data_IF_057017204255
#
_entry.id   IF_057017204255
#
_cell.length_a   1.000
_cell.length_b   1.000
_cell.length_c   1.000
_cell.angle_alpha   90.00
_cell.angle_beta   90.00
_cell.angle_gamma   90.00
#
_symmetry.space_group_name_H-M   'P 1'
#
loop_
_entity.id
_entity.type
_entity.pdbx_description
1 polymer ?
#
# COMPACT_ATOMS: atom_id res chain seq x y z
N UNK A 1 -7.97 -31.10 -4.37
CA UNK A 1 -7.21 -30.68 -3.16
C UNK A 1 -8.91 -30.71 -2.05
N UNK A 2 -8.97 -30.85 -1.04
CA UNK A 2 -9.74 -31.09 -0.35
C UNK A 2 -9.71 -29.49 0.81
N UNK A 3 -10.97 -29.05 1.49
CA UNK A 3 -10.37 -27.98 2.24
C UNK A 3 -9.54 -28.10 3.77
N UNK A 4 -9.00 -29.23 3.94
CA UNK A 4 -8.30 -29.75 5.30
C UNK A 4 -7.28 -29.59 4.53
N UNK A 5 -6.51 -29.65 3.52
CA UNK A 5 -5.36 -29.99 2.67
C UNK A 5 -4.76 -27.97 3.13
N UNK A 6 -5.85 -27.59 2.50
CA UNK A 6 -5.73 -25.88 2.57
C UNK A 6 -5.53 -25.52 3.24
N UNK A 7 -6.18 -25.40 4.91
CA UNK A 7 -6.13 -24.91 6.35
C UNK A 7 -4.85 -25.99 6.68
N UNK A 8 -4.22 -26.92 6.38
CA UNK A 8 -3.04 -27.14 6.86
C UNK A 8 -2.01 -27.00 5.96
N UNK A 9 -1.76 -25.79 4.49
CA UNK A 9 -0.59 -24.98 4.36
C UNK A 9 -0.99 -23.64 4.77
N UNK A 10 -2.40 -22.91 4.80
CA UNK A 10 -2.67 -21.44 5.64
C UNK A 10 -2.02 -21.99 7.25
N UNK A 11 -2.25 -23.18 7.87
CA UNK A 11 -1.37 -23.32 9.74
C UNK A 11 0.09 -23.55 9.39
N UNK A 12 0.09 -24.12 8.18
CA UNK A 12 2.33 -24.16 8.46
C UNK A 12 2.64 -22.97 7.62
N UNK A 13 2.24 -22.36 7.04
CA UNK A 13 2.60 -20.85 6.92
C UNK A 13 2.04 -19.69 7.92
N UNK A 14 1.27 -19.88 8.54
CA UNK A 14 0.73 -19.15 10.11
C UNK A 14 1.57 -19.32 10.81
N UNK A 15 2.40 -20.55 11.27
CA UNK A 15 3.43 -21.49 11.79
C UNK A 15 4.73 -20.64 11.30
N UNK A 16 4.94 -20.98 10.03
CA UNK A 16 6.59 -20.43 9.11
C UNK A 16 6.02 -18.97 9.45
N UNK A 17 5.41 -17.96 9.50
CA UNK A 17 4.97 -16.74 9.89
C UNK A 17 5.53 -16.61 11.27
N UNK A 18 5.23 -17.33 12.19
CA UNK A 18 5.45 -17.39 13.94
C UNK A 18 7.17 -17.83 14.33
N UNK A 19 7.45 -18.56 12.78
CA UNK A 19 8.72 -19.21 13.46
C UNK A 19 10.18 -19.18 12.63
N UNK A 20 9.77 -18.78 11.02
CA UNK A 20 11.03 -17.39 10.70
C UNK A 20 11.09 -16.22 11.39
N UNK A 21 12.57 -16.59 11.35
CA UNK A 21 13.00 -15.31 12.32
C UNK A 21 12.43 -13.97 11.22
N UNK A 22 11.04 -13.61 11.46
CA UNK A 22 10.79 -12.05 11.13
C UNK A 22 11.41 -11.71 12.56
N UNK A 23 12.03 -10.54 12.52
CA UNK A 23 12.29 -9.59 13.12
C UNK A 23 11.39 -9.26 14.01
N UNK A 24 11.07 -10.21 15.33
CA UNK A 24 10.35 -10.08 16.28
C UNK A 24 10.29 -8.82 16.94
N UNK A 25 11.25 -7.56 16.32
CA UNK A 25 10.77 -6.25 16.51
C UNK A 25 9.38 -5.61 15.40
N UNK A 26 8.81 -6.23 15.05
CA UNK A 26 7.53 -5.81 15.12
C UNK A 26 7.20 -5.16 13.25
N UNK A 27 6.03 -5.30 13.43
CA UNK A 27 5.07 -4.90 12.17
C UNK A 27 4.98 -3.06 12.45
N UNK A 28 5.60 -2.01 11.76
CA UNK A 28 5.66 -1.22 11.60
C UNK A 28 4.77 -0.67 10.99
N UNK A 29 4.55 0.45 12.37
CA UNK A 29 3.21 1.82 11.08
C UNK A 29 3.51 3.36 11.10
N UNK A 30 2.70 3.86 10.39
CA UNK A 30 3.11 4.80 9.91
C UNK A 30 1.54 5.69 9.27
N UNK A 31 1.62 6.75 10.38
CA UNK A 31 0.29 7.38 9.99
C UNK A 31 0.52 8.11 8.49
N UNK A 32 -0.28 8.46 7.99
CA UNK A 32 -0.18 9.29 6.62
C UNK A 32 -1.63 10.29 6.91
N UNK A 33 -1.15 11.61 7.29
CA UNK A 33 -1.90 12.75 7.91
C UNK A 33 -1.83 13.67 6.27
N UNK A 34 -2.92 14.61 6.79
CA UNK A 34 -3.33 15.71 5.94
C UNK A 34 -1.32 16.42 5.30
N UNK A 35 -0.36 15.78 6.39
CA UNK A 35 0.76 17.01 6.39
C UNK A 35 1.48 16.37 5.09
N UNK A 36 0.99 14.59 4.43
CA UNK A 36 1.47 14.26 3.40
C UNK A 36 1.11 14.53 1.66
N UNK A 37 -0.21 15.48 2.14
CA UNK A 37 -1.26 16.06 0.96
C UNK A 37 -0.89 17.74 0.83
N UNK A 38 0.55 17.81 0.10
CA UNK A 38 0.91 18.93 -0.44
C UNK A 38 0.89 19.16 -1.72
N UNK A 39 0.65 20.08 -2.49
CA UNK A 39 0.28 20.16 -3.96
C UNK A 39 2.07 20.66 -4.08
N UNK A 40 2.66 21.10 -3.29
CA UNK A 40 4.32 21.33 -3.66
C UNK A 40 5.06 20.09 -4.08
N UNK A 41 4.68 18.87 -3.42
CA UNK A 41 5.38 17.77 -3.50
C UNK A 41 5.08 17.41 -5.00
N UNK A 42 4.68 17.97 -5.63
CA UNK A 42 4.42 18.18 -7.26
C UNK A 42 5.46 18.18 -8.18
N UNK A 43 5.86 19.36 -7.48
CA UNK A 43 6.32 20.76 -8.15
C UNK A 43 7.47 20.89 -7.95
N UNK A 44 7.65 21.46 -7.01
CA UNK A 44 8.37 22.36 -6.26
C UNK A 44 9.63 21.40 -5.09
N UNK A 45 8.70 20.45 -4.30
CA UNK A 45 9.29 20.64 -3.01
C UNK A 45 9.84 18.68 -3.41
N UNK A 46 10.94 17.63 -2.80
CA UNK A 46 10.58 16.40 -2.91
C UNK A 46 10.47 15.77 -1.24
N UNK A 47 9.38 15.34 -1.31
CA UNK A 47 8.82 15.18 -0.31
C UNK A 47 9.66 13.91 0.77
N UNK A 48 10.58 13.10 0.26
CA UNK A 48 11.66 12.51 0.93
C UNK A 48 12.69 13.35 1.55
N UNK A 49 12.66 14.60 1.44
CA UNK A 49 13.81 15.76 1.95
C UNK A 49 13.27 16.91 2.21
N UNK A 50 11.80 17.05 2.74
CA UNK A 50 11.17 18.16 3.11
C UNK A 50 11.28 17.85 4.47
N UNK A 51 11.36 19.68 5.84
CA UNK A 51 11.58 19.18 7.03
C UNK A 51 10.61 18.52 7.79
N UNK A 52 9.12 18.74 7.02
CA UNK A 52 7.80 17.63 7.34
C UNK A 52 8.69 15.96 7.72
N UNK A 53 8.93 15.67 7.16
CA UNK A 53 9.02 14.36 6.47
C UNK A 53 10.29 13.67 6.14
N UNK A 54 11.34 14.47 6.61
CA UNK A 54 12.69 13.87 6.15
C UNK A 54 13.38 12.77 7.43
N UNK A 55 12.95 12.75 8.42
CA UNK A 55 12.96 12.26 9.75
C UNK A 55 12.38 10.39 9.21
N UNK A 56 11.52 10.71 8.68
CA UNK A 56 10.58 9.87 8.66
C UNK A 56 11.02 9.16 7.12
N UNK A 57 11.33 9.43 6.14
CA UNK A 57 11.76 9.20 5.34
C UNK A 57 13.40 8.26 5.23
N UNK A 58 14.26 9.30 5.97
CA UNK A 58 15.58 8.85 6.24
C UNK A 58 15.40 7.38 7.03
N UNK A 59 14.35 7.05 7.84
CA UNK A 59 14.47 5.76 8.38
C UNK A 59 13.97 4.65 7.22
N UNK A 60 12.91 4.53 6.08
CA UNK A 60 12.71 4.23 5.24
C UNK A 60 13.90 4.17 4.36
N UNK A 61 14.67 4.84 3.83
CA UNK A 61 16.00 4.47 3.25
C UNK A 61 16.68 4.01 3.76
N UNK A 62 16.94 3.64 5.01
CA UNK A 62 17.78 2.83 5.39
C UNK A 62 16.87 0.72 5.28
N UNK A 63 15.92 1.01 4.92
CA UNK A 63 15.23 -0.58 4.75
C UNK A 63 15.51 -0.85 3.21
N UNK A 64 16.64 -1.91 3.38
CA UNK A 64 17.25 -2.16 1.85
C UNK A 64 17.13 -3.47 1.92
N UNK A 65 15.76 -4.45 3.08
CA UNK A 65 15.25 -5.80 2.86
C UNK A 65 13.89 -5.80 2.01
N UNK A 66 13.30 -6.97 1.56
CA UNK A 66 12.20 -7.29 1.16
C UNK A 66 10.89 -6.78 2.03
N UNK A 67 10.17 -5.98 2.06
CA UNK A 67 8.98 -5.47 2.19
C UNK A 67 7.49 -5.74 1.94
N UNK A 68 6.82 -6.47 3.04
CA UNK A 68 5.82 -6.17 2.60
C UNK A 68 4.63 -5.33 3.69
N UNK A 69 3.40 -4.51 2.75
CA UNK A 69 3.29 -3.88 3.58
C UNK A 69 1.48 -3.56 2.88
N UNK A 70 1.02 -3.04 4.16
CA UNK A 70 -0.72 -2.66 3.77
C UNK A 70 -1.09 -1.61 4.15
N UNK A 71 -2.42 -0.81 3.70
CA UNK A 71 -2.62 0.69 4.06
C UNK A 71 -4.30 -0.09 4.75
N UNK A 72 -4.55 0.54 5.78
CA UNK A 72 -5.79 0.74 6.28
C UNK A 72 -6.38 2.21 6.65
N UNK A 73 -7.58 2.21 6.36
CA UNK A 73 -8.54 3.57 6.82
C UNK A 73 -9.42 2.95 8.18
N UNK A 74 -9.84 4.24 9.00
CA UNK A 74 -10.39 3.96 9.79
C UNK A 74 -12.07 3.95 9.18
N UNK A 75 -12.51 2.37 9.55
CA UNK A 75 -14.13 2.52 9.21
C UNK A 75 -14.80 3.47 10.30
N UNK A 76 -14.64 4.01 11.19
CA UNK A 76 -15.50 5.12 11.39
C UNK A 76 -15.50 6.48 11.02
N UNK A 77 -14.46 6.80 10.23
CA UNK A 77 -14.03 7.98 9.33
C UNK A 77 -15.18 7.71 7.91
N UNK A 78 -14.75 6.94 7.25
CA UNK A 78 -15.13 6.83 6.25
C UNK A 78 -15.78 5.15 5.76
N UNK A 79 -16.66 5.11 4.89
CA UNK A 79 -17.14 3.87 4.20
C UNK A 79 -16.51 3.48 3.01
N UNK A 80 -16.19 1.98 3.00
CA UNK A 80 -15.17 1.43 2.09
C UNK A 80 -15.86 1.46 0.57
N UNK A 81 -17.39 1.49 0.47
CA UNK A 81 -18.00 2.06 -1.03
C UNK A 81 -17.33 3.58 -1.24
N UNK A 82 -17.59 4.31 -0.25
CA UNK A 82 -16.95 6.02 -0.63
C UNK A 82 -15.63 5.91 -1.48
N UNK A 83 -14.37 5.29 -0.36
CA UNK A 83 -13.27 5.34 -0.82
C UNK A 83 -13.22 4.70 -2.18
N UNK A 84 -14.07 3.73 -2.16
CA UNK A 84 -13.93 2.58 -3.67
C UNK A 84 -14.60 3.69 -5.04
N UNK A 85 -16.02 4.59 -4.46
CA UNK A 85 -16.39 5.28 -5.60
C UNK A 85 -15.49 6.44 -5.93
N UNK A 86 -14.90 7.12 -5.09
CA UNK A 86 -13.71 8.05 -4.98
C UNK A 86 -12.26 7.81 -6.35
N UNK A 87 -12.01 6.30 -5.72
CA UNK A 87 -10.79 6.09 -6.67
C UNK A 87 -11.36 5.92 -8.19
N UNK A 88 -12.56 5.12 -8.32
CA UNK A 88 -13.27 4.70 -9.35
C UNK A 88 -12.89 6.07 -10.57
N UNK A 89 -14.03 6.74 -9.49
CA UNK A 89 -14.16 8.44 -10.20
C UNK A 89 -12.72 8.99 -10.71
N UNK A 90 -11.28 8.85 -9.97
CA UNK A 90 -10.04 9.28 -10.37
C UNK A 90 -9.77 8.36 -11.39
N UNK A 91 -9.95 7.10 -11.44
CA UNK A 91 -9.09 6.14 -12.47
C UNK A 91 -9.84 6.33 -13.53
N UNK A 92 -10.93 5.77 -13.77
CA UNK A 92 -11.35 5.36 -14.60
C UNK A 92 -11.72 6.34 -15.86
N UNK A 93 -11.70 7.56 -15.81
CA UNK A 93 -11.23 8.45 -17.06
C UNK A 93 -10.32 8.91 -17.72
N UNK A 94 -9.18 8.17 -16.92
CA UNK A 94 -7.77 8.71 -16.88
C UNK A 94 -7.59 7.11 -17.88
N UNK A 95 -7.71 5.86 -17.62
CA UNK A 95 -7.16 4.74 -17.72
C UNK A 95 -6.75 4.46 -19.02
N UNK A 96 -5.95 3.97 -19.81
CA UNK A 96 -5.66 3.95 -20.68
C UNK A 96 -5.31 5.20 -21.66
N UNK A 97 -5.54 6.33 -20.94
CA UNK A 97 -5.15 7.81 -21.43
C UNK A 97 -3.94 8.75 -21.33
N UNK A 98 -2.87 7.61 -21.67
CA UNK A 98 -1.43 7.73 -21.87
C UNK A 98 -0.93 9.06 -22.48
N UNK A 99 -1.72 9.90 -23.33
CA UNK A 99 -1.48 10.99 -23.52
C UNK A 99 -1.77 12.23 -23.04
N UNK A 100 -2.40 11.93 -21.53
CA UNK A 100 -3.18 12.94 -20.86
C UNK A 100 -1.96 13.09 -19.97
N UNK A 101 -1.80 14.55 -19.76
CA UNK A 101 -1.05 15.40 -19.49
C UNK A 101 -0.77 14.90 -17.49
N UNK A 102 -2.03 14.62 -16.97
CA UNK A 102 -2.44 14.22 -15.57
C UNK A 102 -2.25 12.77 -15.27
N UNK A 103 -2.12 12.18 -16.26
CA UNK A 103 -2.00 10.29 -16.54
C UNK A 103 -0.94 10.49 -15.52
N UNK A 104 -1.60 8.87 -14.56
CA UNK A 104 -1.02 8.48 -13.43
C UNK A 104 -0.78 6.93 -14.10
N UNK A 105 -0.42 5.98 -13.64
CA UNK A 105 -1.17 4.41 -13.88
C UNK A 105 -1.25 3.92 -12.41
N UNK A 106 -2.29 3.85 -12.15
CA UNK A 106 -2.85 3.30 -11.11
C UNK A 106 -3.11 1.78 -10.91
N UNK A 107 -3.35 1.44 -9.55
CA UNK A 107 -3.11 -0.02 -9.23
C UNK A 107 -4.46 -0.72 -9.66
N UNK A 108 -4.94 -1.70 -9.80
CA UNK A 108 -6.16 -2.82 -9.60
C UNK A 108 -7.05 -2.36 -8.63
N UNK A 109 -8.30 -2.97 -9.32
CA UNK A 109 -9.12 -2.81 -8.04
C UNK A 109 -10.37 -4.37 -8.54
N UNK A 110 -11.23 -4.57 -7.24
CA UNK A 110 -12.06 -5.46 -7.25
C UNK A 110 -13.51 -5.17 -7.83
N UNK A 111 -14.24 -5.67 -8.52
CA UNK A 111 -15.79 -4.88 -8.89
C UNK A 111 -16.52 -5.41 -7.05
N UNK A 112 -16.51 -6.41 -6.43
CA UNK A 112 -16.61 -6.67 -5.08
C UNK A 112 -16.03 -6.63 -3.83
N UNK A 113 -16.16 -5.98 -2.95
CA UNK A 113 -15.73 -5.33 -1.74
C UNK A 113 -16.45 -5.85 -0.67
N UNK A 114 -17.49 -6.62 -0.48
CA UNK A 114 -18.54 -6.51 0.43
C UNK A 114 -17.58 -7.46 1.85
N UNK A 115 -17.13 -8.13 1.53
CA UNK A 115 -15.79 -8.94 2.21
C UNK A 115 -14.61 -7.58 2.50
N UNK A 116 -14.29 -6.66 2.44
CA UNK A 116 -13.17 -6.20 2.60
C UNK A 116 -13.11 -5.58 3.73
N UNK A 117 -12.21 -6.05 4.88
CA UNK A 117 -11.87 -5.68 5.92
C UNK A 117 -10.59 -4.35 6.96
N UNK A 118 -11.23 -3.19 5.92
CA UNK A 118 -10.93 -1.86 6.10
C UNK A 118 -9.72 -1.71 5.26
N UNK A 119 -9.24 -2.51 4.75
CA UNK A 119 -7.87 -2.32 4.03
C UNK A 119 -7.80 -2.33 2.43
N UNK A 120 -7.61 -0.71 2.56
CA UNK A 120 -6.84 -0.13 1.12
C UNK A 120 -6.51 -0.89 0.23
N UNK A 121 -5.17 -1.52 0.97
CA UNK A 121 -3.99 -1.84 -0.36
C UNK A 121 -3.56 -2.62 0.41
N UNK A 122 -2.68 -3.68 -0.72
CA UNK A 122 -1.61 -4.83 0.08
C UNK A 122 -0.44 -4.41 -0.58
N UNK A 123 0.46 -5.05 -0.54
CA UNK A 123 1.68 -4.52 -1.55
C UNK A 123 3.18 -5.10 -1.25
N UNK A 124 4.04 -5.47 -1.58
CA UNK A 124 5.24 -5.99 -1.66
C UNK A 124 6.24 -5.12 -2.55
N UNK A 125 7.15 -4.85 -2.11
CA UNK A 125 8.67 -4.54 -2.36
C UNK A 125 9.49 -5.38 -2.36
N UNK A 126 10.93 -5.72 -3.27
CA UNK A 126 12.25 -6.20 -2.92
C UNK A 126 12.93 -5.85 -2.14
N UNK A 127 13.28 -4.00 -2.89
CA UNK A 127 13.82 -2.65 -2.51
C UNK A 127 13.69 -1.87 -2.87
N UNK A 128 13.75 -0.91 -1.92
CA UNK A 128 13.65 1.01 -2.11
C UNK A 128 11.85 0.77 -1.53
N UNK A 129 11.65 0.67 -0.67
CA UNK A 129 10.36 0.88 -0.01
C UNK A 129 9.43 1.87 0.61
N UNK A 130 10.85 3.19 0.41
CA UNK A 130 10.44 4.58 0.58
C UNK A 130 9.52 5.70 -0.67
N UNK A 131 10.52 4.60 -1.96
CA UNK A 131 9.89 5.24 -3.12
C UNK A 131 8.78 4.89 -3.47
N UNK A 132 8.38 3.27 -3.14
CA UNK A 132 7.02 2.58 -3.07
C UNK A 132 6.28 3.34 -2.84
N UNK A 133 6.70 3.99 -1.24
CA UNK A 133 5.75 4.83 -0.62
C UNK A 133 5.35 6.18 -1.37
N UNK A 134 6.27 7.19 -1.79
CA UNK A 134 6.37 8.13 -2.60
C UNK A 134 5.21 7.65 -3.70
N UNK A 135 5.64 6.57 -4.34
CA UNK A 135 4.29 6.21 -5.82
C UNK A 135 2.95 6.28 -5.24
N UNK A 136 2.73 5.45 -4.17
CA UNK A 136 1.61 5.29 -3.64
C UNK A 136 0.59 6.58 -3.25
N UNK A 137 1.74 7.76 -2.89
CA UNK A 137 1.37 9.03 -2.40
C UNK A 137 1.17 9.64 -3.98
N UNK A 138 1.20 9.21 -4.53
CA UNK A 138 1.04 9.81 -6.32
C UNK A 138 2.10 11.22 -6.47
N UNK A 139 3.47 10.95 -6.04
CA UNK A 139 4.41 11.98 -6.25
C UNK A 139 5.56 11.87 -7.21
N UNK A 140 5.51 10.36 -7.24
CA UNK A 140 6.81 9.65 -8.31
C UNK A 140 6.34 10.34 -9.70
N UNK A 141 7.52 10.91 -10.09
CA UNK A 141 7.60 11.85 -11.29
C UNK A 141 7.43 10.63 -12.62
N UNK A 142 7.70 9.34 -12.49
CA UNK A 142 7.72 8.18 -13.61
C UNK A 142 6.14 8.34 -13.38
N UNK A 143 5.63 8.26 -14.72
CA UNK A 143 3.93 8.01 -14.71
C UNK A 143 3.38 6.75 -15.02
N UNK A 144 4.77 5.75 -14.99
CA UNK A 144 4.49 4.68 -15.86
C UNK A 144 3.89 3.41 -14.21
N UNK A 145 4.59 3.74 -13.42
CA UNK A 145 4.94 3.02 -11.80
C UNK A 145 3.31 2.75 -11.22
N UNK A 146 2.68 1.86 -11.44
CA UNK A 146 1.48 1.69 -10.80
C UNK A 146 1.35 2.08 -9.06
N UNK A 147 0.53 2.63 -8.75
CA UNK A 147 0.59 3.04 -7.01
C UNK A 147 -1.05 3.23 -7.03
N UNK A 148 -1.50 3.42 -5.57
CA UNK A 148 -2.78 3.82 -5.23
C UNK A 148 -3.02 6.00 -5.60
N UNK A 149 -2.18 6.50 -6.05
CA UNK A 149 -2.00 7.74 -6.29
C UNK A 149 -3.18 8.59 -5.07
N UNK A 150 -2.69 8.28 -3.72
CA UNK A 150 -4.02 9.00 -2.82
C UNK A 150 -3.90 10.57 -3.18
N UNK A 151 -2.59 11.40 -3.24
CA UNK A 151 -2.70 12.59 -3.69
C UNK A 151 -3.44 12.90 -4.17
N UNK A 152 -4.31 12.77 -5.09
CA UNK A 152 -4.89 12.83 -6.33
C UNK A 152 -6.57 13.04 -6.00
N UNK A 153 -6.98 12.08 -4.90
CA UNK A 153 -8.23 11.64 -5.16
C UNK A 153 -9.21 11.59 -3.39
N UNK A 154 -7.74 11.01 -2.62
CA UNK A 154 -7.82 11.07 -1.26
C UNK A 154 -7.56 12.46 -0.29
N UNK A 155 -8.54 12.78 0.67
CA UNK A 155 -8.57 14.05 1.26
C UNK A 155 -8.73 13.13 2.92
N UNK A 156 -7.20 13.52 3.41
CA UNK A 156 -7.37 13.15 4.80
C UNK A 156 -8.47 13.80 5.80
N UNK A 157 -8.79 15.27 5.58
CA UNK A 157 -9.69 16.04 6.44
C UNK A 157 -11.20 15.90 6.15
N UNK A 158 -11.19 14.53 5.10
CA UNK A 158 -12.74 14.12 4.78
C UNK A 158 -12.97 12.70 5.24
N UNK A 159 -11.48 12.30 5.18
CA UNK A 159 -11.91 10.49 5.31
C UNK A 159 -10.93 10.24 6.33
N UNK A 160 -10.58 10.95 7.00
CA UNK A 160 -9.74 10.53 8.47
C UNK A 160 -8.50 10.24 7.23
N UNK A 161 -7.04 9.78 8.63
CA UNK A 161 -5.66 9.17 8.45
C UNK A 161 -5.32 8.00 7.98
N UNK A 162 -4.33 7.48 7.11
CA UNK A 162 -4.13 6.34 6.76
C UNK A 162 -3.12 5.85 7.92
N UNK A 163 -3.22 4.51 7.93
CA UNK A 163 -2.48 3.87 8.81
C UNK A 163 -1.71 2.84 7.88
N UNK A 164 -0.50 3.20 7.34
CA UNK A 164 0.54 2.26 6.33
C UNK A 164 1.44 1.24 7.92
N UNK A 165 1.19 0.21 7.65
CA UNK A 165 1.82 -1.12 8.17
C UNK A 165 2.95 -1.83 7.16
N UNK A 166 3.50 -1.90 7.69
CA UNK A 166 4.66 -2.97 7.10
C UNK A 166 5.78 -3.56 7.95
N UNK A 167 6.26 -4.76 7.49
CA UNK A 167 6.78 -5.85 8.12
C UNK A 167 8.27 -5.94 7.08
N UNK A 168 9.27 -5.92 7.18
CA UNK A 168 10.65 -6.81 6.77
C UNK A 168 11.04 -7.80 6.77
N UNK A 169 11.45 -8.42 5.81
CA UNK A 169 11.51 -9.82 6.22
C UNK A 169 12.94 -9.92 5.52
N UNK A 170 13.85 -11.16 5.71
CA UNK A 170 15.32 -11.56 5.74
C UNK A 170 15.54 -11.59 3.70
N UNK A 171 17.00 -10.82 3.57
CA UNK A 171 16.67 -11.05 2.09
C UNK A 171 16.88 -12.37 1.90
N UNK A 172 17.09 -13.39 1.99
CA UNK A 172 17.09 -14.66 1.85
C UNK A 172 15.19 -14.82 1.35
N UNK A 173 14.32 -14.31 1.90
CA UNK A 173 12.58 -14.72 1.82
C UNK A 173 12.53 -13.73 0.67
N UNK A 174 13.43 -13.28 -0.32
CA UNK A 174 12.67 -12.21 -1.35
C UNK A 174 11.60 -12.78 -2.60
N UNK A 175 12.57 -13.89 -2.55
CA UNK A 175 11.58 -14.59 -3.66
C UNK A 175 10.06 -15.22 -3.11
N UNK A 176 9.60 -15.31 -1.43
CA UNK A 176 8.44 -15.44 -0.76
C UNK A 176 7.46 -14.67 -0.31
N UNK A 177 8.06 -13.16 -0.60
CA UNK A 177 7.29 -12.22 -0.65
C UNK A 177 6.21 -11.89 -1.50
N UNK A 178 6.11 -12.56 -2.49
CA UNK A 178 5.05 -12.45 -3.13
C UNK A 178 4.15 -13.66 -3.00
N UNK A 179 4.08 -14.63 -2.91
CA UNK A 179 3.27 -15.88 -1.92
C UNK A 179 2.54 -14.79 -0.58
N UNK A 180 3.67 -14.17 0.57
CA UNK A 180 2.94 -13.49 1.49
C UNK A 180 1.88 -12.37 1.14
N UNK A 181 2.19 -11.31 -0.20
CA UNK A 181 1.15 -10.21 -0.72
C UNK A 181 0.30 -11.16 -0.98
N UNK A 182 0.09 -12.02 -1.46
CA UNK A 182 -0.93 -13.10 -1.96
C UNK A 182 -1.79 -13.52 -0.91
N UNK A 183 -1.40 -13.82 -0.45
CA UNK A 183 -1.95 -14.45 1.55
C UNK A 183 -2.75 -13.89 1.89
N UNK A 184 -1.47 -12.20 2.02
CA UNK A 184 -2.72 -11.42 3.14
C UNK A 184 -3.44 -10.87 2.30
N UNK A 185 -3.41 -10.30 1.07
CA UNK A 185 -4.04 -9.69 0.15
C UNK A 185 -5.63 -10.47 0.16
N UNK A 186 -5.64 -12.12 0.27
CA UNK A 186 -6.98 -12.95 0.06
C UNK A 186 -7.56 -12.86 1.44
N UNK A 187 -6.32 -12.92 2.77
CA UNK A 187 -7.14 -12.57 4.28
C UNK A 187 -7.48 -11.52 4.30
N UNK A 188 -7.10 -10.34 4.18
CA UNK A 188 -7.69 -8.60 4.07
C UNK A 188 -8.76 -8.08 2.81
N UNK A 189 -8.65 -8.58 2.20
CA UNK A 189 -9.24 -8.61 0.70
C UNK A 189 -9.63 -7.35 0.91
N UNK A 190 -8.28 -6.15 0.08
CA UNK A 190 -8.48 -4.99 0.10
C UNK A 190 -8.95 -4.29 -0.96
N UNK A 191 -9.67 -3.01 -0.96
CA UNK A 191 -10.63 -2.55 -1.57
C UNK A 191 -10.16 -1.94 -2.88
N UNK A 192 -8.51 -1.64 -3.49
CA UNK A 192 -7.61 -1.42 -3.97
C UNK A 192 -6.34 -2.77 -4.46
N UNK A 193 -6.19 -3.47 -5.76
CA UNK A 193 -5.79 -4.18 -5.56
C UNK A 193 -6.62 -5.38 -6.79
N UNK A 194 -5.91 -6.52 -7.32
CA UNK A 194 -6.15 -7.14 -7.79
C UNK A 194 -6.30 -8.69 -7.11
N UNK A 195 -5.86 -9.29 -6.02
CA UNK A 195 -6.15 -9.89 -5.04
C UNK A 195 -6.89 -9.75 -4.27
#
# INVERSE_FOLDING_TARGET
MTNTELNTIIDELTITLANCKIDQNGIKSLVINETFFNADYMQRVNITTCPEHTATFQELLKINQPVLYWFEFDKNSVSKETLRNKYVAYREPMKYDFKNKNYRNTAAYKTDIKESDFTLYVGKVKKGFWGRLVTHLGYNKAKGTAGMQLFHWFNPKEYGDITLYYLTLDTAMENLISVLEIEMALRKKPIIGRF
#
